data_IF_361341755148
#
_entry.id   IF_361341755148
#
_cell.length_a   1.000
_cell.length_b   1.000
_cell.length_c   1.000
_cell.angle_alpha   90.00
_cell.angle_beta   90.00
_cell.angle_gamma   90.00
#
_symmetry.space_group_name_H-M   'P 1'
#
loop_
_entity.id
_entity.type
_entity.pdbx_description
1 polymer ?
#
# COMPACT_ATOMS: atom_id res chain seq x y z
N UNK A 1 38.51 -20.47 27.89
CA UNK A 1 37.89 -20.80 26.35
C UNK A 1 36.02 -21.67 26.52
N UNK A 2 34.95 -20.67 26.84
CA UNK A 2 33.77 -21.16 27.04
C UNK A 2 33.56 -21.96 25.60
N UNK A 3 33.10 -23.30 25.84
CA UNK A 3 32.47 -23.84 24.95
C UNK A 3 31.11 -23.61 25.07
N UNK A 4 30.07 -22.60 24.00
CA UNK A 4 28.91 -22.09 23.83
C UNK A 4 28.39 -23.73 23.05
N UNK A 5 27.92 -24.53 24.06
CA UNK A 5 27.00 -25.70 23.38
C UNK A 5 25.94 -25.63 23.13
N UNK A 6 26.17 -25.07 21.11
CA UNK A 6 24.49 -24.90 20.32
C UNK A 6 23.68 -26.21 20.82
N UNK A 7 22.84 -25.90 21.50
CA UNK A 7 21.70 -27.08 21.88
C UNK A 7 20.97 -27.04 20.57
N UNK A 8 21.70 -27.79 19.81
CA UNK A 8 20.95 -28.51 18.27
C UNK A 8 19.66 -29.30 18.87
N UNK A 9 18.06 -28.79 18.10
CA UNK A 9 17.20 -29.58 18.21
C UNK A 9 16.87 -30.10 17.02
N UNK A 10 15.91 -31.70 17.06
CA UNK A 10 15.43 -32.26 16.04
C UNK A 10 14.35 -32.30 15.74
N UNK A 11 13.64 -31.96 14.71
CA UNK A 11 11.64 -31.96 14.48
C UNK A 11 11.67 -32.63 14.01
N UNK A 12 10.33 -33.73 13.62
CA UNK A 12 9.99 -34.57 12.57
C UNK A 12 8.68 -34.47 12.51
N UNK A 13 7.84 -33.83 11.28
CA UNK A 13 6.67 -33.53 11.02
C UNK A 13 6.06 -34.97 9.85
N UNK A 14 4.67 -34.99 10.15
CA UNK A 14 4.42 -36.19 9.00
C UNK A 14 3.45 -36.16 8.60
N UNK A 15 3.37 -35.88 7.28
CA UNK A 15 2.73 -35.00 5.90
C UNK A 15 1.56 -36.53 5.74
N UNK A 16 0.05 -35.92 6.23
CA UNK A 16 -0.87 -36.83 5.76
C UNK A 16 -1.07 -37.80 4.33
N UNK A 17 -0.97 -38.63 4.12
CA UNK A 17 -1.56 -39.35 2.95
C UNK A 17 -2.41 -38.81 2.06
N UNK A 18 -3.16 -37.92 2.30
CA UNK A 18 -4.44 -37.14 1.74
C UNK A 18 -3.47 -36.00 1.01
N UNK A 19 -2.62 -35.21 1.75
CA UNK A 19 -2.00 -34.33 0.88
C UNK A 19 -0.85 -34.93 -0.02
N UNK A 20 -0.77 -34.27 -1.12
CA UNK A 20 0.44 -34.40 -2.02
C UNK A 20 1.33 -34.43 -1.71
N UNK A 21 2.34 -34.71 -1.34
CA UNK A 21 3.75 -34.18 -0.96
C UNK A 21 3.90 -33.15 -2.07
N UNK A 22 3.55 -33.53 -3.28
CA UNK A 22 4.38 -32.96 -4.39
C UNK A 22 3.40 -31.49 -4.68
N UNK A 23 2.77 -31.23 -3.45
CA UNK A 23 2.13 -30.38 -3.52
C UNK A 23 2.42 -29.35 -2.51
N UNK A 24 3.16 -29.63 -1.62
CA UNK A 24 3.87 -29.10 -0.67
C UNK A 24 5.57 -29.23 -1.20
N UNK A 25 6.20 -29.53 -1.31
CA UNK A 25 7.13 -29.25 -1.98
C UNK A 25 7.06 -28.47 -3.26
N UNK A 26 6.65 -28.55 -4.18
CA UNK A 26 6.59 -28.25 -5.30
C UNK A 26 7.25 -29.12 -6.23
N UNK A 27 7.20 -28.42 -7.59
CA UNK A 27 8.09 -29.19 -8.99
C UNK A 27 9.16 -29.31 -8.67
N UNK A 28 9.59 -30.17 -9.10
CA UNK A 28 11.26 -30.24 -8.77
C UNK A 28 11.94 -29.41 -7.48
N UNK A 29 11.13 -29.62 -6.34
CA UNK A 29 11.49 -29.40 -5.10
C UNK A 29 11.66 -27.48 -4.95
N UNK A 30 10.88 -27.21 -5.80
CA UNK A 30 11.00 -25.61 -5.46
C UNK A 30 10.74 -24.84 -4.77
N UNK A 31 9.30 -25.39 -4.05
CA UNK A 31 9.02 -24.54 -3.03
C UNK A 31 9.81 -25.06 -1.59
N UNK A 32 10.46 -26.27 -1.82
CA UNK A 32 11.39 -27.45 -0.59
C UNK A 32 12.47 -26.08 -0.30
N UNK A 33 13.08 -26.21 -1.52
CA UNK A 33 14.46 -24.78 -1.82
C UNK A 33 13.93 -23.48 -1.33
N UNK A 34 12.60 -23.02 -1.69
CA UNK A 34 12.33 -21.58 -0.90
C UNK A 34 12.42 -21.69 0.66
N UNK A 35 11.68 -22.80 1.03
CA UNK A 35 11.94 -23.21 2.63
C UNK A 35 13.79 -23.17 3.42
N UNK A 36 14.21 -23.71 2.73
CA UNK A 36 15.70 -24.29 3.01
C UNK A 36 16.47 -22.60 2.96
N UNK A 37 16.12 -21.85 1.69
CA UNK A 37 17.10 -20.53 1.82
C UNK A 37 16.32 -19.26 2.91
N UNK A 38 15.28 -19.72 3.78
CA UNK A 38 14.73 -18.83 4.38
C UNK A 38 15.62 -18.96 5.87
N UNK A 39 15.75 -19.97 6.45
CA UNK A 39 16.33 -20.65 7.33
C UNK A 39 17.79 -21.56 7.57
N UNK A 40 18.89 -21.19 8.55
CA UNK A 40 20.07 -22.07 8.37
C UNK A 40 19.70 -23.29 8.41
N UNK A 41 18.84 -23.75 9.28
CA UNK A 41 17.96 -25.30 9.80
C UNK A 41 18.27 -26.23 8.78
N UNK A 42 18.78 -27.07 8.62
CA UNK A 42 18.81 -28.03 7.97
C UNK A 42 17.60 -29.27 7.73
N UNK A 43 16.79 -29.04 6.62
CA UNK A 43 15.63 -29.62 6.56
C UNK A 43 16.23 -30.31 5.47
N UNK A 44 15.00 -31.55 6.14
CA UNK A 44 15.41 -33.40 4.93
C UNK A 44 14.07 -33.90 5.12
N UNK A 45 13.86 -34.56 3.49
CA UNK A 45 12.69 -34.89 3.07
C UNK A 45 13.09 -36.51 2.65
N UNK A 46 11.68 -37.23 3.45
CA UNK A 46 11.80 -38.86 3.19
C UNK A 46 10.55 -39.32 3.35
N UNK A 47 10.29 -39.83 1.97
CA UNK A 47 8.28 -40.19 1.74
C UNK A 47 7.62 -38.97 2.47
N UNK A 48 6.81 -38.79 3.50
CA UNK A 48 6.18 -38.26 3.80
C UNK A 48 6.73 -37.57 5.23
N UNK A 49 7.37 -37.72 5.45
CA UNK A 49 8.13 -37.28 6.39
C UNK A 49 9.27 -36.00 6.06
N UNK A 50 9.01 -35.01 7.21
CA UNK A 50 10.08 -34.08 7.08
C UNK A 50 10.85 -33.84 8.29
N UNK A 51 12.05 -33.58 8.49
CA UNK A 51 12.60 -33.65 9.46
C UNK A 51 13.64 -31.91 9.23
N UNK A 52 13.65 -31.62 10.18
CA UNK A 52 14.44 -30.26 10.58
C UNK A 52 15.32 -30.40 11.79
N UNK A 53 16.56 -29.96 11.40
CA UNK A 53 17.47 -29.55 12.31
C UNK A 53 18.29 -28.56 12.59
N UNK A 54 18.17 -28.02 13.89
CA UNK A 54 18.89 -26.83 13.82
C UNK A 54 18.82 -26.18 15.58
N UNK A 55 19.08 -24.77 15.47
CA UNK A 55 18.61 -24.05 16.84
C UNK A 55 17.14 -24.30 16.79
N UNK A 56 16.67 -24.16 18.57
CA UNK A 56 15.18 -24.14 18.82
C UNK A 56 14.48 -23.42 18.46
N UNK A 57 15.19 -22.18 17.81
CA UNK A 57 14.26 -20.98 17.67
C UNK A 57 13.30 -21.24 16.09
N UNK A 58 14.94 -21.44 15.33
CA UNK A 58 14.60 -21.87 13.87
C UNK A 58 13.56 -22.47 13.87
N UNK A 59 14.28 -23.88 14.49
CA UNK A 59 13.65 -25.38 14.28
C UNK A 59 11.93 -25.11 14.47
N UNK A 60 11.74 -24.34 15.86
CA UNK A 60 10.11 -24.16 15.77
C UNK A 60 9.67 -23.22 14.65
N UNK A 61 10.20 -21.96 13.87
CA UNK A 61 9.54 -21.11 12.97
C UNK A 61 9.38 -22.14 11.66
N UNK A 62 10.06 -22.47 11.24
CA UNK A 62 10.47 -23.75 10.44
C UNK A 62 8.81 -24.69 10.55
N UNK A 63 8.94 -25.21 11.51
CA UNK A 63 8.01 -26.16 11.90
C UNK A 63 6.61 -25.44 11.57
N UNK A 64 6.73 -24.37 12.69
CA UNK A 64 5.09 -23.38 12.45
C UNK A 64 4.96 -23.36 10.64
N UNK A 65 6.18 -22.48 9.72
CA UNK A 65 5.87 -22.49 8.16
C UNK A 65 5.31 -24.03 7.83
N UNK A 66 5.92 -25.13 7.84
CA UNK A 66 5.41 -26.26 6.87
C UNK A 66 3.76 -26.76 7.42
N UNK A 67 3.72 -26.66 9.02
CA UNK A 67 2.13 -26.87 9.02
C UNK A 67 1.20 -25.78 8.84
N UNK A 68 1.20 -24.53 8.58
CA UNK A 68 0.59 -23.84 7.75
C UNK A 68 0.44 -23.65 5.99
N UNK A 69 1.57 -23.89 5.59
CA UNK A 69 2.11 -24.75 4.19
C UNK A 69 1.37 -25.79 3.60
N UNK A 70 1.04 -26.89 4.91
CA UNK A 70 0.03 -27.61 5.20
C UNK A 70 -1.23 -27.62 5.10
N UNK A 71 -1.70 -26.90 6.07
CA UNK A 71 -3.16 -26.42 5.57
C UNK A 71 -3.61 -25.28 4.58
N UNK A 72 -2.90 -24.99 4.36
CA UNK A 72 -3.21 -24.02 2.63
C UNK A 72 -3.35 -24.74 1.91
N UNK A 73 -2.51 -26.06 1.68
CA UNK A 73 -2.31 -26.88 0.50
C UNK A 73 -3.77 -27.66 0.84
N UNK A 74 -4.26 -27.96 1.82
CA UNK A 74 -5.00 -28.73 2.31
C UNK A 74 -6.90 -28.17 1.77
N UNK A 75 -6.86 -26.37 2.17
CA UNK A 75 -7.34 -25.88 1.52
C UNK A 75 -7.89 -25.84 0.14
N UNK A 76 -6.95 -26.44 -0.82
CA UNK A 76 -6.76 -26.06 -2.05
C UNK A 76 -6.28 -25.08 -2.72
N UNK A 77 -4.97 -24.39 -1.97
CA UNK A 77 -4.41 -22.61 -2.15
C UNK A 77 -3.48 -23.77 -3.46
N UNK A 78 -3.11 -23.08 -4.42
CA UNK A 78 -1.97 -23.06 -4.80
C UNK A 78 -0.92 -22.40 -4.61
N UNK A 79 0.60 -23.15 -3.93
CA UNK A 79 1.39 -22.77 -3.21
C UNK A 79 2.38 -22.41 -3.91
N UNK A 80 3.00 -21.58 -4.19
CA UNK A 80 3.96 -20.87 -5.04
C UNK A 80 5.17 -19.95 -4.18
N UNK A 81 6.23 -20.03 -4.59
CA UNK A 81 7.46 -19.66 -4.13
C UNK A 81 7.47 -18.08 -3.14
N UNK A 82 6.39 -17.35 -3.86
CA UNK A 82 5.98 -16.35 -3.51
C UNK A 82 5.08 -16.57 -2.38
N UNK A 83 4.12 -17.64 -2.33
CA UNK A 83 3.34 -18.13 -1.22
C UNK A 83 4.02 -18.21 -0.15
N UNK A 84 4.90 -18.95 0.07
CA UNK A 84 5.91 -19.50 0.79
C UNK A 84 6.73 -18.44 1.85
N UNK A 85 7.17 -17.18 1.03
CA UNK A 85 7.48 -16.23 1.49
C UNK A 85 6.69 -15.15 2.09
N UNK A 86 5.62 -14.97 1.55
CA UNK A 86 4.33 -14.34 2.46
C UNK A 86 3.79 -15.14 3.71
N UNK A 87 3.88 -16.35 3.65
CA UNK A 87 3.70 -16.97 4.66
C UNK A 87 4.29 -17.08 6.10
N UNK A 88 6.01 -17.02 5.37
CA UNK A 88 7.28 -16.71 6.40
C UNK A 88 6.95 -15.13 7.25
N UNK A 89 6.75 -14.51 6.20
CA UNK A 89 6.57 -13.17 6.59
C UNK A 89 5.37 -12.29 7.32
N UNK A 90 4.81 -13.17 7.24
CA UNK A 90 3.03 -13.28 8.66
C UNK A 90 3.19 -13.92 9.50
N UNK A 91 3.88 -15.14 9.52
CA UNK A 91 4.68 -15.91 10.53
C UNK A 91 5.70 -14.89 11.80
N UNK A 92 6.58 -14.21 11.21
CA UNK A 92 7.22 -13.23 11.75
C UNK A 92 6.44 -11.99 12.18
N UNK A 93 5.72 -11.85 12.13
CA UNK A 93 5.39 -10.22 12.58
C UNK A 93 4.13 -10.21 13.90
N UNK A 94 4.45 -11.76 14.00
CA UNK A 94 3.63 -11.89 15.42
C UNK A 94 2.05 -11.26 16.08
N UNK A 95 1.05 -11.63 14.49
CA UNK A 95 -0.11 -10.84 14.40
C UNK A 95 -1.44 -11.65 15.17
N UNK A 96 -1.42 -12.67 15.55
CA UNK A 96 -2.49 -13.67 16.23
C UNK A 96 -2.99 -14.32 15.18
N UNK A 97 -2.97 -13.77 13.97
CA UNK A 97 -3.98 -14.17 12.62
C UNK A 97 -3.16 -15.37 11.57
N UNK A 98 -3.40 -16.43 11.70
CA UNK A 98 -3.06 -17.48 10.72
C UNK A 98 -2.64 -17.10 9.36
N UNK A 99 -1.60 -17.35 8.30
CA UNK A 99 -1.41 -17.10 7.11
C UNK A 99 -2.79 -18.26 6.21
N UNK A 100 -3.12 -18.97 7.10
CA UNK A 100 -3.91 -20.10 6.13
C UNK A 100 -5.27 -19.08 6.36
N UNK A 101 -5.88 -18.16 6.97
CA UNK A 101 -7.62 -17.95 7.34
C UNK A 101 -7.00 -16.51 5.95
N UNK A 102 -5.64 -16.31 6.39
CA UNK A 102 -5.58 -14.66 5.14
C UNK A 102 -5.75 -14.96 3.27
N UNK A 103 -4.77 -16.28 3.15
CA UNK A 103 -4.26 -16.58 2.06
C UNK A 103 -5.51 -17.70 1.08
N UNK A 104 -6.40 -17.95 2.67
CA UNK A 104 -7.73 -18.80 1.43
C UNK A 104 -8.97 -17.85 1.93
N UNK A 105 -8.89 -16.88 2.31
CA UNK A 105 -9.84 -15.77 2.32
C UNK A 105 -10.43 -15.48 0.34
N UNK A 106 -11.24 -16.03 0.12
CA UNK A 106 -11.43 -15.78 -1.74
C UNK A 106 -12.77 -14.08 -1.31
N UNK A 107 -12.32 -13.19 -2.38
CA UNK A 107 -13.22 -12.56 -2.35
C UNK A 107 -13.91 -12.65 -3.75
N UNK A 108 -13.26 -12.68 -4.61
CA UNK A 108 -14.23 -12.75 -6.18
C UNK A 108 -13.19 -13.67 -6.71
N UNK A 109 -13.97 -15.20 -7.76
CA UNK A 109 -13.05 -15.66 -8.67
C UNK A 109 -13.94 -15.54 -10.04
N UNK A 110 -13.13 -15.08 -11.29
CA UNK A 110 -13.96 -14.56 -12.44
C UNK A 110 -12.97 -15.21 -13.19
N UNK A 111 -13.37 -15.96 -14.15
CA UNK A 111 -12.25 -16.53 -15.38
C UNK A 111 -10.36 -16.79 -14.84
N UNK A 112 -11.00 -17.71 -13.93
CA UNK A 112 -9.60 -18.62 -13.39
C UNK A 112 -8.53 -17.67 -13.14
N UNK A 113 -9.05 -16.14 -12.88
CA UNK A 113 -7.95 -15.47 -11.85
C UNK A 113 -9.13 -15.46 -10.30
N UNK A 114 -8.61 -15.72 -9.03
CA UNK A 114 -9.19 -15.69 -7.92
C UNK A 114 -8.30 -14.13 -7.05
N UNK A 115 -9.16 -13.31 -6.43
CA UNK A 115 -9.04 -12.07 -6.35
C UNK A 115 -9.45 -12.50 -4.66
N UNK A 116 -7.96 -12.18 -4.41
CA UNK A 116 -7.93 -12.11 -2.33
C UNK A 116 -6.76 -11.55 -1.58
N UNK A 117 -6.39 -11.01 -0.75
CA UNK A 117 -5.62 -10.35 0.26
C UNK A 117 -4.83 -11.29 0.31
N UNK A 118 -3.39 -10.90 0.02
CA UNK A 118 -2.11 -11.58 -0.02
C UNK A 118 -1.29 -11.22 1.43
N UNK A 119 -1.65 -10.05 2.19
CA UNK A 119 -1.40 -9.64 3.07
C UNK A 119 -2.06 -9.51 4.31
N UNK A 120 -1.61 -9.24 5.39
CA UNK A 120 -2.80 -9.53 6.55
C UNK A 120 -3.10 -7.88 6.88
N UNK A 121 -2.68 -6.72 6.69
CA UNK A 121 -3.58 -5.62 6.59
C UNK A 121 -4.14 -5.52 5.23
N UNK A 122 -4.16 -6.06 4.27
CA UNK A 122 -4.88 -6.05 3.06
C UNK A 122 -6.17 -7.44 3.57
N UNK A 123 -5.91 -8.21 4.52
CA UNK A 123 -6.82 -8.93 4.70
C UNK A 123 -7.95 -8.15 6.20
N UNK A 124 -7.25 -7.39 6.52
CA UNK A 124 -7.95 -6.27 7.83
C UNK A 124 -8.87 -5.18 7.03
N UNK A 125 -7.89 -4.85 6.24
CA UNK A 125 -8.84 -4.16 4.75
C UNK A 125 -10.06 -4.46 4.45
N UNK A 126 -9.95 -5.99 4.23
CA UNK A 126 -11.33 -6.35 3.34
C UNK A 126 -12.40 -6.56 4.49
N UNK A 127 -11.75 -7.04 5.79
CA UNK A 127 -13.18 -7.70 6.70
C UNK A 127 -13.56 -6.38 6.88
N UNK A 128 -12.68 -5.33 7.31
CA UNK A 128 -13.20 -3.80 7.65
C UNK A 128 -14.27 -3.07 6.34
N UNK A 129 -13.97 -3.82 5.18
CA UNK A 129 -15.19 -3.44 4.28
C UNK A 129 -16.24 -3.74 4.74
N UNK A 130 -16.03 -5.27 5.34
CA UNK A 130 -17.56 -6.04 5.84
C UNK A 130 -18.02 -5.24 6.47
N UNK A 131 -17.71 -5.30 7.68
CA UNK A 131 -18.22 -4.64 8.93
C UNK A 131 -18.38 -2.82 8.99
N UNK A 132 -17.98 -2.26 8.23
CA UNK A 132 -18.34 -0.98 8.58
C UNK A 132 -18.53 -0.21 7.39
N UNK A 133 -19.65 0.91 7.49
CA UNK A 133 -20.50 1.80 6.43
C UNK A 133 -19.26 2.89 5.73
N UNK A 134 -18.43 2.88 6.17
CA UNK A 134 -17.43 3.98 5.64
C UNK A 134 -16.34 2.98 6.09
N UNK A 135 -15.22 2.90 5.11
CA UNK A 135 -14.03 2.50 4.90
C UNK A 135 -12.80 3.41 4.05
N UNK A 136 -11.73 3.94 5.06
CA UNK A 136 -10.86 4.64 4.35
C UNK A 136 -9.72 3.46 4.31
N UNK A 137 -9.20 3.25 2.89
CA UNK A 137 -7.44 2.32 2.78
C UNK A 137 -6.69 3.00 2.08
N UNK A 138 -5.73 3.49 3.08
CA UNK A 138 -4.57 4.60 2.93
C UNK A 138 -3.34 3.79 2.75
N UNK A 139 -2.95 4.14 1.59
CA UNK A 139 -1.31 3.47 2.10
C UNK A 139 -0.70 3.80 0.35
N UNK A 140 0.62 3.53 0.37
CA UNK A 140 1.41 3.05 -1.32
C UNK A 140 0.82 2.73 -2.55
N UNK A 141 0.98 3.29 -3.70
CA UNK A 141 1.18 2.53 -4.70
C UNK A 141 0.63 1.37 -5.16
N UNK A 142 0.40 0.32 -5.30
CA UNK A 142 0.73 -1.65 -5.70
C UNK A 142 0.22 -2.04 -4.24
N UNK A 143 -0.39 -1.34 -3.09
CA UNK A 143 -0.58 -2.27 -1.92
C UNK A 143 -2.21 -3.11 -1.98
N UNK A 144 -3.09 -2.26 -3.31
CA UNK A 144 -4.19 -3.49 -3.83
C UNK A 144 -5.15 -2.91 -3.14
N UNK A 145 -5.26 -1.60 -2.65
CA UNK A 145 -6.39 -0.44 -1.44
C UNK A 145 -7.38 -0.35 -2.63
N UNK A 146 -7.69 -0.09 -3.55
CA UNK A 146 -9.01 0.02 -5.10
C UNK A 146 -8.80 -1.44 -5.41
N UNK A 147 -7.65 -1.85 -5.92
CA UNK A 147 -8.58 -3.14 -6.70
C UNK A 147 -9.15 -4.05 -5.58
N UNK A 148 -8.23 -3.97 -4.55
CA UNK A 148 -9.38 -4.85 -3.42
C UNK A 148 -11.08 -4.32 -3.05
N UNK A 149 -10.75 -3.15 -2.68
CA UNK A 149 -12.45 -2.65 -2.61
C UNK A 149 -13.18 -2.58 -3.94
N UNK A 150 -13.08 -2.30 -5.20
CA UNK A 150 -13.59 -2.95 -6.34
C UNK A 150 -13.94 -3.78 -6.75
N UNK A 151 -13.28 -5.52 -5.87
CA UNK A 151 -13.05 -6.67 -6.27
C UNK A 151 -14.57 -7.01 -4.73
N UNK A 152 -14.76 -6.40 -3.37
CA UNK A 152 -15.77 -6.24 -2.77
C UNK A 152 -17.18 -5.64 -3.38
N UNK A 153 -16.97 -4.77 -3.64
CA UNK A 153 -18.26 -4.19 -4.52
C UNK A 153 -18.84 -4.78 -5.82
N UNK A 154 -18.27 -5.53 -6.67
CA UNK A 154 -18.07 -6.49 -8.20
C UNK A 154 -18.82 -7.24 -6.35
N UNK A 155 -18.42 -8.06 -5.78
CA UNK A 155 -19.18 -9.37 -4.80
C UNK A 155 -20.41 -8.82 -4.07
N UNK A 156 -20.39 -7.62 -3.96
CA UNK A 156 -21.70 -7.36 -3.16
C UNK A 156 -22.98 -6.71 -4.23
N UNK A 157 -22.46 -6.88 -5.37
CA UNK A 157 -23.39 -6.97 -6.26
C UNK A 157 -23.78 -7.61 -6.96
N UNK A 158 -22.78 -8.86 -6.62
CA UNK A 158 -23.04 -10.00 -7.30
C UNK A 158 -24.54 -10.88 -6.32
N UNK A 159 -24.24 -10.82 -5.10
CA UNK A 159 -24.67 -11.08 -4.52
C UNK A 159 -26.02 -10.63 -3.87
N UNK A 160 -26.47 -9.14 -4.72
CA UNK A 160 -27.88 -8.43 -4.62
C UNK A 160 -27.49 -8.02 -2.86
N UNK A 161 -26.60 -7.56 -2.45
CA UNK A 161 -26.54 -7.15 -1.48
C UNK A 161 -26.87 -5.13 -1.31
N UNK A 162 -26.19 -4.96 -3.12
CA UNK A 162 -26.24 -3.31 -3.59
C UNK A 162 -26.69 -3.95 -5.02
N UNK A 163 -27.46 -3.03 -5.63
CA UNK A 163 -28.25 -2.54 -6.54
C UNK A 163 -27.18 -1.99 -7.64
N UNK A 164 -26.25 -0.85 -7.09
CA UNK A 164 -25.41 0.01 -8.25
C UNK A 164 -23.69 -0.24 -7.10
N UNK A 165 -23.15 0.00 -8.22
CA UNK A 165 -21.76 0.08 -8.29
C UNK A 165 -21.38 1.72 -8.69
N UNK A 166 -20.92 2.86 -7.97
CA UNK A 166 -20.34 3.72 -8.08
C UNK A 166 -18.72 4.14 -7.95
N UNK A 167 -18.28 3.87 -9.07
CA UNK A 167 -16.60 4.32 -8.96
C UNK A 167 -16.23 5.81 -9.43
N UNK A 168 -15.81 6.77 -8.70
CA UNK A 168 -15.57 8.09 -8.43
C UNK A 168 -13.65 8.58 -8.51
N UNK A 169 -13.51 9.23 -8.98
CA UNK A 169 -11.97 10.03 -9.17
C UNK A 169 -11.87 11.80 -8.82
N UNK A 170 -11.71 12.18 -8.23
CA UNK A 170 -11.07 13.75 -8.33
C UNK A 170 -10.51 13.57 -9.63
N UNK A 171 -10.71 14.71 -10.27
CA UNK A 171 -10.12 15.48 -11.83
C UNK A 171 -9.25 16.38 -11.07
N UNK A 172 -7.90 15.62 -11.48
CA UNK A 172 -6.63 16.63 -10.88
C UNK A 172 -5.78 16.59 -12.23
N UNK A 173 -5.07 18.17 -12.98
CA UNK A 173 -4.08 18.49 -12.91
C UNK A 173 -2.89 17.99 -13.43
N UNK A 174 -2.71 16.75 -12.83
CA UNK A 174 -1.20 16.25 -12.72
C UNK A 174 -0.31 16.19 -14.66
N UNK A 175 0.06 17.11 -14.93
CA UNK A 175 0.86 17.03 -15.56
C UNK A 175 0.69 18.23 -16.47
N UNK A 176 -0.61 18.23 -17.30
CA UNK A 176 -1.30 18.46 -18.66
C UNK A 176 -2.58 19.46 -17.97
N UNK A 177 -2.58 20.43 -18.36
CA UNK A 177 -4.19 21.36 -17.98
C UNK A 177 -4.77 20.68 -18.88
N UNK A 178 -5.98 20.29 -18.22
CA UNK A 178 -7.25 19.67 -18.89
C UNK A 178 -7.74 20.38 -19.82
N UNK A 179 -7.44 22.00 -20.29
CA UNK A 179 -7.66 22.43 -21.19
C UNK A 179 -7.17 22.35 -22.27
N UNK A 180 -5.89 21.52 -22.37
CA UNK A 180 -5.67 20.98 -23.60
C UNK A 180 -5.63 20.36 -24.60
N UNK A 181 -6.38 19.14 -23.92
CA UNK A 181 -6.52 18.10 -24.63
C UNK A 181 -7.85 18.20 -25.67
N UNK A 182 -8.27 18.11 -27.33
CA UNK A 182 -8.99 18.35 -27.99
C UNK A 182 -10.27 17.35 -27.43
N UNK A 183 -11.46 18.00 -27.41
CA UNK A 183 -12.55 17.08 -27.50
C UNK A 183 -13.44 17.33 -26.76
N UNK A 184 -14.55 16.91 -25.88
CA UNK A 184 -15.85 16.88 -25.27
C UNK A 184 -15.30 16.83 -23.32
N UNK A 185 -15.71 17.62 -22.63
CA UNK A 185 -15.27 17.05 -21.37
C UNK A 185 -15.11 15.57 -20.40
N UNK A 186 -15.83 15.07 -21.59
CA UNK A 186 -15.62 13.54 -20.92
C UNK A 186 -14.49 13.08 -21.69
N UNK A 187 -14.36 13.49 -23.07
CA UNK A 187 -13.30 12.62 -23.56
C UNK A 187 -11.88 13.47 -22.97
N UNK A 188 -11.37 14.41 -22.59
CA UNK A 188 -10.50 14.57 -21.56
C UNK A 188 -10.48 14.42 -20.22
N UNK A 189 -11.57 13.35 -19.60
CA UNK A 189 -11.14 13.04 -18.32
C UNK A 189 -11.34 11.18 -18.20
N UNK A 190 -11.74 10.74 -19.88
CA UNK A 190 -11.54 9.43 -19.96
C UNK A 190 -10.11 9.01 -19.18
N UNK A 191 -9.15 9.13 -19.83
CA UNK A 191 -7.45 8.71 -19.23
C UNK A 191 -7.36 8.41 -18.04
N UNK A 192 -8.11 9.67 -17.44
CA UNK A 192 -8.02 9.60 -15.92
C UNK A 192 -9.34 8.09 -14.73
N UNK A 193 -10.22 7.83 -15.72
CA UNK A 193 -11.13 7.05 -15.22
C UNK A 193 -10.50 5.41 -15.95
N UNK A 194 -9.55 5.34 -16.75
CA UNK A 194 -9.15 4.10 -17.38
C UNK A 194 -9.13 2.86 -16.32
N UNK A 195 -8.21 3.47 -15.42
CA UNK A 195 -7.57 2.55 -14.55
C UNK A 195 -8.82 1.81 -13.77
N UNK A 196 -9.74 2.48 -13.76
CA UNK A 196 -10.95 1.58 -12.92
C UNK A 196 -11.70 0.89 -13.73
N UNK A 197 -11.40 0.92 -15.27
CA UNK A 197 -12.28 0.15 -16.33
C UNK A 197 -11.47 -0.82 -16.81
N UNK A 198 -10.21 -1.04 -16.66
CA UNK A 198 -9.20 -2.20 -16.42
C UNK A 198 -9.33 -2.95 -15.48
N UNK A 199 -9.68 -2.67 -14.69
CA UNK A 199 -9.56 -3.22 -12.64
C UNK A 199 -11.15 -4.10 -13.12
N UNK A 200 -12.35 -3.10 -13.65
CA UNK A 200 -13.60 -4.06 -13.83
C UNK A 200 -12.97 -4.91 -15.02
N UNK A 201 -12.43 -4.96 -16.19
CA UNK A 201 -12.54 -5.99 -16.88
C UNK A 201 -11.34 -7.41 -16.03
N UNK A 202 -10.90 -7.18 -15.18
CA UNK A 202 -10.72 -8.28 -14.78
C UNK A 202 -11.45 -9.11 -13.59
N UNK A 203 -12.46 -8.70 -13.38
CA UNK A 203 -13.56 -8.90 -12.06
C UNK A 203 -14.87 -9.28 -12.92
N UNK A 204 -15.15 -8.93 -13.84
CA UNK A 204 -16.17 -9.55 -15.01
C UNK A 204 -16.25 -9.57 -16.31
N UNK A 205 -17.42 -10.30 -16.58
CA UNK A 205 -17.26 -10.81 -18.10
C UNK A 205 -17.28 -8.98 -19.06
N UNK A 206 -16.11 -8.94 -20.04
CA UNK A 206 -16.19 -7.56 -20.81
C UNK A 206 -17.25 -7.30 -21.50
N UNK A 207 -18.16 -8.81 -22.27
CA UNK A 207 -19.36 -8.53 -22.63
C UNK A 207 -20.63 -8.03 -21.80
N UNK A 208 -20.31 -8.41 -20.54
CA UNK A 208 -21.75 -7.50 -20.03
C UNK A 208 -21.00 -6.66 -19.16
N UNK A 209 -19.88 -5.85 -19.14
CA UNK A 209 -19.73 -4.21 -18.74
C UNK A 209 -20.33 -3.54 -19.36
N UNK A 210 -20.17 -3.41 -20.92
CA UNK A 210 -21.46 -2.11 -21.41
C UNK A 210 -22.46 -2.20 -21.43
N UNK A 211 -23.15 -3.39 -20.78
CA UNK A 211 -24.69 -3.64 -20.57
C UNK A 211 -25.19 -2.83 -18.61
N UNK A 212 -23.71 -3.31 -17.72
CA UNK A 212 -23.80 -3.30 -16.76
C UNK A 212 -23.88 -1.02 -16.60
N UNK A 213 -22.82 -0.92 -17.53
CA UNK A 213 -22.75 0.83 -17.51
C UNK A 213 -23.82 1.63 -18.06
N UNK A 214 -24.36 0.85 -19.38
CA UNK A 214 -25.60 1.56 -20.26
C UNK A 214 -27.15 1.83 -18.91
N UNK A 215 -27.23 0.77 -18.71
CA UNK A 215 -28.08 0.24 -17.73
C UNK A 215 -27.82 1.33 -16.55
N UNK A 216 -26.30 1.70 -15.98
CA UNK A 216 -26.25 2.76 -14.91
C UNK A 216 -26.38 1.50 -13.42
N UNK A 217 -25.93 0.46 -13.46
CA UNK A 217 -25.79 -0.45 -12.77
C UNK A 217 -24.06 -0.51 -12.47
N UNK A 218 -23.61 0.03 -13.09
CA UNK A 218 -22.20 0.60 -13.00
C UNK A 218 -21.64 1.71 -13.45
N UNK A 219 -21.17 2.77 -12.32
CA UNK A 219 -21.36 4.28 -12.89
C UNK A 219 -19.30 4.35 -12.71
N UNK A 220 -18.94 4.70 -13.67
CA UNK A 220 -17.52 5.00 -13.29
C UNK A 220 -17.52 6.72 -14.02
N UNK A 221 -17.34 7.59 -12.87
CA UNK A 221 -17.53 9.40 -13.27
C UNK A 221 -16.94 10.12 -11.68
N UNK A 222 -16.64 11.36 -12.72
CA UNK A 222 -16.10 12.36 -11.80
C UNK A 222 -16.51 12.90 -10.73
N UNK A 223 -15.77 13.10 -9.85
CA UNK A 223 -16.18 13.51 -8.26
C UNK A 223 -17.42 14.72 -8.67
N UNK A 224 -17.06 15.08 -9.18
CA UNK A 224 -18.26 16.74 -9.28
C UNK A 224 -19.23 16.52 -9.75
N UNK A 225 -19.59 15.12 -10.31
CA UNK A 225 -20.79 14.53 -10.80
C UNK A 225 -21.68 13.98 -9.31
N UNK A 226 -21.06 13.65 -8.13
CA UNK A 226 -21.71 13.38 -6.87
C UNK A 226 -22.29 14.23 -6.02
N UNK A 227 -22.15 15.61 -6.64
CA UNK A 227 -22.88 16.30 -5.93
C UNK A 227 -24.39 16.95 -6.22
N UNK A 228 -25.23 17.16 -5.30
CA UNK A 228 -26.68 16.82 -4.98
C UNK A 228 -27.33 15.18 -5.26
N UNK A 229 -26.54 14.12 -5.38
CA UNK A 229 -27.17 13.12 -5.24
C UNK A 229 -26.95 12.32 -3.58
N UNK A 230 -28.04 11.72 -3.69
CA UNK A 230 -28.50 10.54 -2.40
C UNK A 230 -27.92 9.44 -3.17
N UNK A 231 -26.87 8.42 -2.44
CA UNK A 231 -26.21 7.14 -3.02
C UNK A 231 -27.64 6.32 -2.23
N UNK A 232 -28.11 5.68 -2.33
CA UNK A 232 -29.42 4.45 -1.74
C UNK A 232 -28.85 3.08 -2.54
N UNK A 233 -28.66 2.08 -1.75
CA UNK A 233 -28.80 1.01 -2.19
C UNK A 233 -27.24 0.67 -3.15
N UNK A 234 -25.72 1.61 -2.84
CA UNK A 234 -25.21 1.27 -3.67
C UNK A 234 -23.51 1.37 -3.21
N UNK A 235 -22.95 0.45 -4.16
CA UNK A 235 -21.54 0.76 -3.18
C UNK A 235 -20.53 1.86 -3.92
N UNK A 236 -20.17 2.65 -2.97
CA UNK A 236 -19.53 3.47 -3.62
C UNK A 236 -17.63 3.81 -3.70
N UNK A 237 -17.07 3.92 -4.47
CA UNK A 237 -15.39 3.77 -4.51
C UNK A 237 -15.01 5.32 -4.74
N UNK A 238 -14.19 6.51 -3.91
CA UNK A 238 -13.45 7.25 -4.07
C UNK A 238 -12.22 6.71 -4.17
N UNK A 239 -11.81 6.67 -5.70
CA UNK A 239 -10.29 6.54 -6.02
C UNK A 239 -9.03 8.09 -5.69
N UNK A 240 -8.10 7.38 -5.16
CA UNK A 240 -7.21 8.94 -5.43
C UNK A 240 -7.59 10.38 -4.68
N UNK A 241 -8.47 9.49 -3.19
CA UNK A 241 -9.03 10.59 -2.35
C UNK A 241 -7.85 11.52 -1.76
N UNK A 242 -6.45 11.76 -1.82
CA UNK A 242 -5.61 12.58 -1.61
C UNK A 242 -5.56 13.62 -2.35
N UNK A 243 -6.19 13.66 -3.24
CA UNK A 243 -6.32 14.60 -4.12
C UNK A 243 -7.78 15.21 -4.59
N UNK A 244 -8.33 15.32 -3.11
CA UNK A 244 -9.65 16.16 -3.05
C UNK A 244 -9.08 16.91 -1.59
N UNK A 245 -9.82 17.99 -1.93
CA UNK A 245 -9.56 19.14 -0.83
C UNK A 245 -10.66 18.59 0.47
N UNK A 246 -10.83 19.33 1.47
CA UNK A 246 -12.00 18.97 2.69
C UNK A 246 -13.25 19.17 2.36
N UNK A 247 -13.81 20.56 1.46
CA UNK A 247 -14.84 21.09 1.11
C UNK A 247 -15.41 19.17 -0.27
N UNK A 248 -14.64 19.08 -0.64
CA UNK A 248 -14.87 18.39 -1.49
C UNK A 248 -14.91 16.89 -0.79
N UNK A 249 -13.99 16.12 -0.07
CA UNK A 249 -14.87 15.04 1.03
C UNK A 249 -15.67 15.15 1.34
N UNK A 250 -16.01 16.23 2.16
CA UNK A 250 -17.38 16.65 2.83
C UNK A 250 -18.66 16.49 2.28
N UNK A 251 -18.72 16.96 0.59
CA UNK A 251 -19.65 17.37 -0.34
C UNK A 251 -20.37 15.20 -0.16
N UNK A 252 -18.76 14.59 -0.67
CA UNK A 252 -18.70 13.32 -1.01
C UNK A 252 -19.50 12.59 -0.39
N UNK A 253 -18.71 12.31 1.36
CA UNK A 253 -19.08 11.91 2.23
C UNK A 253 -20.76 12.05 3.00
N UNK A 254 -21.07 13.25 2.92
CA UNK A 254 -22.44 13.65 2.79
C UNK A 254 -23.38 13.00 1.84
N UNK A 255 -22.93 12.21 0.62
CA UNK A 255 -24.18 11.79 -0.53
C UNK A 255 -24.59 10.37 0.15
N UNK A 256 -24.09 10.00 1.49
CA UNK A 256 -24.27 8.55 2.14
C UNK A 256 -25.70 8.57 1.90
N UNK A 257 -26.53 7.73 1.12
CA UNK A 257 -27.74 7.12 2.02
C UNK A 257 -27.92 5.51 2.20
N UNK A 258 -28.86 5.26 2.30
CA UNK A 258 -29.67 3.74 3.10
C UNK A 258 -29.02 2.54 2.10
N UNK A 259 -28.94 1.81 3.21
CA UNK A 259 -28.12 0.49 1.99
C UNK A 259 -26.61 0.33 1.58
N UNK A 260 -26.36 1.63 1.20
CA UNK A 260 -24.93 1.97 0.79
C UNK A 260 -23.71 2.12 1.51
N UNK A 261 -22.19 1.49 0.78
CA UNK A 261 -20.99 1.50 1.66
C UNK A 261 -20.21 2.37 0.62
N UNK A 262 -19.39 3.28 1.49
CA UNK A 262 -18.40 3.83 1.16
C UNK A 262 -16.97 3.39 1.51
N UNK A 263 -16.33 3.39 0.09
CA UNK A 263 -14.81 3.05 -0.11
C UNK A 263 -14.11 4.65 -0.03
N UNK A 264 -13.26 4.98 0.65
CA UNK A 264 -12.52 5.84 0.51
C UNK A 264 -11.18 4.91 0.00
N UNK A 265 -10.37 5.53 -0.99
CA UNK A 265 -8.48 4.97 -1.16
C UNK A 265 -8.16 6.06 -1.74
N UNK A 266 -6.36 5.91 -1.10
CA UNK A 266 -5.71 7.26 -1.51
C UNK A 266 -4.20 6.86 -0.67
N UNK A 267 -3.54 7.82 -1.08
CA UNK A 267 -1.88 7.70 -0.88
C UNK A 267 -1.59 9.21 -0.06
N UNK A 268 -1.60 9.64 1.12
CA UNK A 268 -1.58 10.90 1.59
C UNK A 268 0.06 11.23 1.47
N UNK A 269 0.88 10.79 0.97
CA UNK A 269 2.03 11.00 0.25
C UNK A 269 2.27 11.63 -0.54
N UNK A 270 1.31 11.64 -1.86
CA UNK A 270 1.50 11.70 -3.34
C UNK A 270 0.41 12.08 -3.47
N UNK A 271 0.25 13.76 -2.62
CA UNK A 271 -0.23 14.73 -3.13
C UNK A 271 -0.52 15.91 -4.47
N UNK A 272 -1.36 15.63 -5.46
CA UNK A 272 -1.03 16.74 -6.34
C UNK A 272 -1.72 17.71 -6.29
N UNK A 273 -2.18 18.47 -5.63
CA UNK A 273 -3.02 19.36 -5.48
C UNK A 273 -2.25 20.39 -5.83
N UNK A 274 -2.72 21.77 -6.54
CA UNK A 274 -2.21 22.53 -6.67
C UNK A 274 -2.04 23.53 -5.70
N UNK A 275 -0.64 24.78 -5.56
CA UNK A 275 -0.81 25.41 -4.09
C UNK A 275 -0.56 25.21 -2.87
N UNK A 276 0.17 23.93 -2.72
CA UNK A 276 -0.09 23.21 -1.42
C UNK A 276 -1.69 23.45 -0.36
N UNK A 277 -2.63 23.34 -1.35
CA UNK A 277 -3.71 23.07 -0.59
C UNK A 277 -3.47 21.30 0.35
N UNK A 278 -4.47 22.11 2.02
CA UNK A 278 -4.18 20.73 2.29
C UNK A 278 -5.01 19.64 1.37
N UNK A 279 -4.58 18.30 1.96
CA UNK A 279 -5.51 17.07 1.35
C UNK A 279 -6.43 16.51 2.26
N UNK A 280 -7.90 16.49 1.47
CA UNK A 280 -9.22 16.33 2.40
C UNK A 280 -8.72 15.04 2.96
N UNK A 281 -7.94 14.07 2.28
CA UNK A 281 -8.21 12.83 2.78
C UNK A 281 -7.27 12.85 4.60
N UNK A 282 -6.46 13.66 4.37
CA UNK A 282 -5.20 14.06 5.84
C UNK A 282 -6.30 14.62 6.84
N UNK A 283 -6.93 15.76 6.19
CA UNK A 283 -7.96 16.94 7.03
C UNK A 283 -9.32 15.44 7.50
N UNK A 284 -9.42 14.98 7.14
CA UNK A 284 -10.75 13.89 7.71
C UNK A 284 -10.68 12.60 8.32
N UNK A 285 -9.16 12.66 8.58
CA UNK A 285 -8.59 11.06 9.18
C UNK A 285 -8.72 12.00 10.76
N UNK A 286 -8.19 13.11 10.58
CA UNK A 286 -8.42 13.76 11.99
C UNK A 286 -9.77 14.20 12.50
N UNK A 287 -11.02 14.13 11.41
CA UNK A 287 -12.07 14.37 11.89
C UNK A 287 -13.38 13.91 12.27
N UNK A 288 -12.86 12.78 11.67
CA UNK A 288 -13.85 11.43 11.64
C UNK A 288 -13.06 9.92 12.97
N UNK A 289 -12.27 10.05 13.86
CA UNK A 289 -11.40 9.96 14.44
C UNK A 289 -12.42 9.54 15.82
N UNK A 290 -12.64 8.20 15.88
CA UNK A 290 -13.71 7.82 16.99
C UNK A 290 -15.14 7.94 16.38
N UNK A 291 -15.66 8.06 15.22
CA UNK A 291 -17.03 8.28 15.16
C UNK A 291 -17.00 6.46 14.73
N UNK A 292 -18.04 5.89 15.24
CA UNK A 292 -18.46 4.66 14.88
C UNK A 292 -19.04 4.48 13.49
N UNK A 293 -18.83 3.27 13.16
CA UNK A 293 -19.21 2.54 11.80
C UNK A 293 -18.03 3.28 10.47
N UNK A 294 -17.28 3.82 10.98
CA UNK A 294 -16.05 4.44 10.49
C UNK A 294 -14.61 3.99 10.74
N UNK A 295 -14.00 3.57 9.80
CA UNK A 295 -12.65 2.63 9.82
C UNK A 295 -11.57 3.11 8.84
N UNK A 296 -9.90 3.22 9.85
CA UNK A 296 -8.88 3.43 9.05
C UNK A 296 -7.99 2.35 8.83
N UNK A 297 -7.96 2.22 7.40
CA UNK A 297 -6.90 0.79 6.96
C UNK A 297 -6.07 1.68 6.48
N UNK A 298 -4.43 1.26 7.35
CA UNK A 298 -3.17 2.19 6.72
C UNK A 298 -2.81 0.81 6.37
N UNK A 299 -1.77 0.42 5.04
CA UNK A 299 -1.17 -0.14 4.61
C UNK A 299 -0.54 0.60 4.35
N UNK A 300 0.88 -0.56 4.12
CA UNK A 300 2.16 -0.24 4.37
C UNK A 300 3.30 -0.56 2.85
N UNK A 301 4.62 -0.04 2.60
CA UNK A 301 5.27 -0.85 1.64
C UNK A 301 5.47 -2.32 1.83
N UNK A 302 4.91 -2.92 2.88
CA UNK A 302 5.23 -4.36 3.04
C UNK A 302 3.91 -5.12 2.35
N UNK A 303 2.57 -4.33 2.33
CA UNK A 303 1.66 -4.61 1.78
C UNK A 303 1.94 -4.52 -0.16
N UNK A 304 2.87 -4.11 -0.41
CA UNK A 304 2.82 -4.19 -2.07
C UNK A 304 3.32 -5.44 -2.61
N UNK A 305 1.97 -5.98 -3.67
CA UNK A 305 2.23 -7.02 -3.80
C UNK A 305 2.60 -6.84 -5.48
N UNK A 306 3.78 -7.03 -6.09
CA UNK A 306 4.05 -6.64 -7.73
C UNK A 306 4.42 -7.94 -7.77
N UNK A 307 4.84 -7.70 -9.24
CA UNK A 307 5.89 -8.86 -10.09
C UNK A 307 7.50 -8.71 -9.00
N UNK A 308 7.67 -10.04 -9.18
CA UNK A 308 9.37 -9.53 -9.15
C UNK A 308 10.24 -8.82 -9.61
N UNK A 309 9.99 -8.85 -10.63
CA UNK A 309 11.16 -8.22 -11.84
C UNK A 309 10.18 -7.02 -11.65
N UNK A 310 9.44 -6.37 -10.99
CA UNK A 310 9.03 -4.98 -11.43
C UNK A 310 9.16 -4.20 -9.79
N UNK A 311 9.57 -4.88 -8.94
CA UNK A 311 9.96 -5.08 -7.32
C UNK A 311 11.27 -4.91 -7.55
N UNK A 312 12.14 -5.34 -8.16
CA UNK A 312 13.46 -5.02 -8.85
C UNK A 312 13.74 -4.43 -9.30
N UNK A 313 13.03 -3.57 -10.48
CA UNK A 313 13.41 -2.17 -11.23
C UNK A 313 13.24 -1.40 -10.01
N UNK A 314 12.16 -1.35 -9.90
CA UNK A 314 11.70 -0.32 -8.37
C UNK A 314 13.12 0.32 -7.63
N UNK A 315 13.72 -1.11 -7.00
CA UNK A 315 14.53 -1.10 -5.97
C UNK A 315 16.11 -0.79 -6.92
N UNK A 316 16.23 -1.32 -7.82
CA UNK A 316 17.09 -0.83 -9.30
C UNK A 316 17.26 1.05 -9.28
N UNK A 317 16.38 1.40 -9.32
CA UNK A 317 16.33 3.06 -9.45
C UNK A 317 16.50 3.82 -8.37
N UNK A 318 15.75 3.22 -6.79
CA UNK A 318 15.53 3.54 -5.86
C UNK A 318 17.33 3.83 -5.22
N UNK A 319 18.40 2.74 -5.25
CA UNK A 319 19.76 2.50 -5.45
C UNK A 319 20.19 3.44 -6.02
N UNK A 320 19.91 4.16 -7.46
CA UNK A 320 20.39 5.26 -8.60
C UNK A 320 20.10 6.03 -7.88
N UNK A 321 18.84 6.74 -7.44
CA UNK A 321 18.55 8.06 -6.50
C UNK A 321 19.39 7.99 -5.57
N UNK A 322 19.32 7.17 -4.59
CA UNK A 322 20.01 7.52 -3.56
C UNK A 322 21.68 7.98 -3.30
N UNK A 323 22.31 7.09 -4.57
CA UNK A 323 23.66 7.33 -4.76
C UNK A 323 23.70 8.69 -5.33
N UNK A 324 22.93 9.21 -6.41
CA UNK A 324 23.26 10.21 -6.77
C UNK A 324 22.65 11.75 -5.81
N UNK A 325 22.10 11.25 -4.86
CA UNK A 325 22.07 12.28 -3.33
C UNK A 325 22.86 12.69 -3.12
N UNK A 326 23.93 11.43 -2.74
CA UNK A 326 24.53 11.45 -1.74
C UNK A 326 25.91 12.01 -2.58
N UNK A 327 26.00 11.69 -4.10
CA UNK A 327 27.00 12.65 -4.75
C UNK A 327 26.74 14.04 -4.75
N UNK A 328 25.50 14.31 -4.61
CA UNK A 328 25.31 15.97 -4.58
C UNK A 328 25.79 16.67 -3.06
N UNK A 329 25.23 16.17 -2.28
CA UNK A 329 25.90 15.98 -0.93
C UNK A 329 27.30 16.62 -0.46
N UNK A 330 28.09 15.54 -0.99
CA UNK A 330 29.81 15.24 -0.83
C UNK A 330 30.26 16.46 -2.19
N UNK A 331 29.58 17.10 -2.80
CA UNK A 331 29.97 18.15 -3.65
C UNK A 331 29.47 19.11 -3.22
N UNK A 332 28.26 19.36 -2.32
CA UNK A 332 28.13 20.34 -1.83
C UNK A 332 29.03 20.94 -0.27
N UNK A 333 29.31 19.56 0.22
CA UNK A 333 30.49 19.80 1.57
C UNK A 333 31.80 19.98 1.16
N UNK A 334 32.07 19.86 -0.13
CA UNK A 334 33.40 20.08 -0.38
C UNK A 334 33.82 21.34 -1.07
N UNK A 335 32.87 22.21 -1.49
CA UNK A 335 32.67 23.75 -1.83
C UNK A 335 32.30 25.02 -0.68
N UNK A 336 32.00 24.57 0.32
CA UNK A 336 32.49 25.51 1.70
C UNK A 336 33.66 25.34 2.28
N UNK A 337 34.27 24.06 2.15
CA UNK A 337 35.49 23.44 2.71
C UNK A 337 37.07 24.49 2.03
N UNK A 338 36.60 24.77 0.69
CA UNK A 338 37.66 25.39 0.27
C UNK A 338 37.49 26.88 -0.31
N UNK A 339 36.19 28.03 0.25
CA UNK A 339 36.10 29.33 0.76
C UNK A 339 36.54 29.76 1.80
N UNK A 340 37.35 28.82 2.96
CA UNK A 340 37.94 29.48 3.90
C UNK A 340 39.14 29.36 4.45
N UNK A 341 39.76 28.69 3.54
CA UNK A 341 41.54 29.11 3.65
C UNK A 341 42.32 29.76 2.38
N UNK A 342 41.95 31.26 2.13
CA UNK A 342 42.23 31.82 1.21
C UNK A 342 42.66 33.97 2.53
N UNK A 343 42.99 34.01 3.45
CA UNK A 343 43.70 34.98 3.26
C UNK A 343 44.06 35.36 4.77
N UNK A 344 45.31 35.02 4.84
CA UNK A 344 46.54 35.36 6.11
C UNK A 344 48.19 35.42 5.48
N UNK A 345 48.32 36.72 5.47
CA UNK A 345 50.56 37.27 4.47
C UNK A 345 50.21 38.52 4.80
N UNK A 346 50.70 39.44 5.46
CA UNK A 346 50.25 41.00 5.04
C UNK A 346 50.84 41.89 6.40
N UNK A 347 52.22 42.19 7.05
CA UNK A 347 52.78 42.13 7.39
C UNK A 347 51.97 44.14 8.38
N UNK A 348 52.70 44.03 9.72
CA UNK A 348 51.89 45.36 10.27
C UNK A 348 52.80 46.61 10.09
N UNK A 349 52.58 47.96 10.18
CA UNK A 349 53.38 49.50 10.35
C UNK A 349 52.81 50.35 10.86
N UNK A 350 53.34 51.23 12.35
CA UNK A 350 52.83 51.83 12.59
C UNK A 350 52.70 53.33 12.23
N UNK A 351 51.53 53.87 13.02
CA UNK A 351 51.48 55.21 12.60
C UNK A 351 50.08 55.81 13.83
N UNK A 352 50.40 56.09 14.94
CA UNK A 352 50.47 57.49 15.59
C UNK A 352 48.32 57.65 16.22
N UNK A 353 48.55 57.66 17.22
CA UNK A 353 47.56 58.52 18.45
C UNK A 353 46.07 59.21 17.70
N UNK A 354 45.12 59.57 18.56
CA UNK A 354 44.19 59.90 19.22
C UNK A 354 42.80 60.83 19.07
N UNK A 355 42.30 60.51 20.37
CA UNK A 355 41.32 61.16 20.66
C UNK A 355 39.62 60.79 19.83
N UNK A 356 38.97 60.61 21.13
CA UNK A 356 37.68 60.69 21.18
C UNK A 356 37.00 62.28 20.86
N UNK A 357 35.77 62.29 20.67
CA UNK A 357 34.68 62.19 21.39
C UNK A 357 33.40 61.38 20.91
N UNK A 358 32.63 60.84 21.76
CA UNK A 358 31.02 61.28 22.24
C UNK A 358 30.08 61.78 21.17
N UNK A 359 29.16 61.38 21.91
CA UNK A 359 27.77 61.18 20.91
C UNK A 359 26.68 62.00 21.30
N UNK A 360 25.81 61.75 19.91
CA UNK A 360 24.05 61.93 20.33
C UNK A 360 23.34 61.36 19.05
N UNK A 361 22.52 60.69 19.49
CA UNK A 361 20.98 60.92 19.36
C UNK A 361 20.42 60.72 17.96
N UNK A 362 19.27 60.30 17.91
CA UNK A 362 17.83 60.10 18.88
C UNK A 362 16.90 58.90 18.25
N UNK A 363 15.60 58.16 19.16
CA UNK A 363 14.59 58.20 18.77
C UNK A 363 14.29 56.93 18.49
N UNK A 364 13.82 56.52 19.34
CA UNK A 364 11.99 56.13 19.72
C UNK A 364 11.31 55.83 18.30
N UNK A 365 10.50 54.64 18.67
CA UNK A 365 9.12 54.57 19.67
C UNK A 365 8.15 53.41 19.06
N UNK A 366 7.72 52.42 20.08
CA UNK A 366 6.17 51.35 19.80
C UNK A 366 6.57 50.37 18.96
N UNK A 367 6.32 49.45 19.64
CA UNK A 367 4.55 48.89 20.52
C UNK A 367 3.90 48.18 19.71
N UNK A 368 3.97 47.01 19.86
CA UNK A 368 3.01 45.92 20.57
C UNK A 368 1.94 46.46 21.09
N UNK A 369 0.18 45.57 20.18
CA UNK A 369 -1.01 45.61 20.23
C UNK A 369 -1.42 44.42 19.53
#
# INVERSE_FOLDING_TARGET
MVESTQHSTQVKIVVPEEHTMVNLLGSGDELLRTVERSFESDIHVRGNEITISGSPEETAMAVRLIEELIELAKNGAHLTPDAVDRTLAMLRSASGERPADVLTMNILSARGRTIRPKTLNQKRYVDSIDKHTIVFGIGPAGTGKTYLAMAKAVKALQNKQVNRIILTRPAVEAGERLGFLPGTLYEKIDPYLRPLYDALHDMLDPDSIPKLMDSGTIEVAPLAYMRGRTLNDSFIILDEAQNTSPEQMKMFLTRLGFGSKIVVTGDVTQVDLPGGTSSGLRTIAKILDGLNDIDFCWLDSNDVVRHKLVSAIVDAYGRYDYEQSNRQTDQQGNSHRKGRSGTRSGTPSAGARGSDPAPDSDGTTGGAG
#
